data_IF_566291827523
#
_entry.id   IF_566291827523
#
_cell.length_a   1.000
_cell.length_b   1.000
_cell.length_c   1.000
_cell.angle_alpha   90.00
_cell.angle_beta   90.00
_cell.angle_gamma   90.00
#
_symmetry.space_group_name_H-M   'P 1'
#
loop_
_entity.id
_entity.type
_entity.pdbx_description
1 polymer ?
#
# COMPACT_ATOMS: atom_id res chain seq x y z
N UNK A 1 -4.53 -15.35 8.77
CA UNK A 1 -5.72 -15.52 8.76
C UNK A 1 -6.55 -14.40 8.62
N UNK A 2 -6.28 -13.41 8.11
CA UNK A 2 -7.42 -12.28 8.22
C UNK A 2 -8.61 -12.68 7.26
N UNK A 3 -9.55 -12.43 7.90
CA UNK A 3 -11.12 -11.93 6.97
C UNK A 3 -11.58 -11.04 7.05
N UNK A 4 -12.27 -10.44 6.01
CA UNK A 4 -12.59 -8.69 6.04
C UNK A 4 -13.92 -8.63 5.37
N UNK A 5 -14.87 -8.56 5.90
CA UNK A 5 -16.26 -8.53 5.63
C UNK A 5 -16.66 -6.81 5.54
N UNK A 6 -17.34 -6.96 4.31
CA UNK A 6 -18.68 -5.65 3.98
C UNK A 6 -19.97 -5.81 4.20
N UNK A 7 -20.72 -5.34 4.87
CA UNK A 7 -22.13 -5.37 4.24
C UNK A 7 -22.82 -4.75 3.75
N UNK A 8 -23.19 -5.05 2.34
CA UNK A 8 -23.64 -4.41 1.74
C UNK A 8 -25.38 -4.54 1.02
N UNK A 9 -26.22 -3.97 0.99
CA UNK A 9 -27.57 -3.57 0.58
C UNK A 9 -28.06 -5.38 2.00
N UNK A 10 -27.78 -5.77 2.87
CA UNK A 10 -28.54 -7.06 3.06
C UNK A 10 -27.50 -8.06 2.76
N UNK A 11 -26.58 -8.30 1.66
CA UNK A 11 -25.53 -8.87 1.38
C UNK A 11 -24.41 -8.94 2.17
N UNK A 12 -23.34 -9.86 2.34
CA UNK A 12 -21.90 -9.94 2.74
C UNK A 12 -21.28 -10.12 1.86
N UNK A 13 -20.22 -9.61 1.30
CA UNK A 13 -19.13 -9.39 0.91
C UNK A 13 -17.58 -9.85 1.17
N UNK A 14 -17.23 -10.97 1.09
CA UNK A 14 -15.67 -11.20 1.51
C UNK A 14 -14.61 -10.39 0.87
N UNK A 15 -14.61 -9.45 1.42
CA UNK A 15 -13.13 -8.83 0.38
C UNK A 15 -11.88 -9.03 0.65
N UNK A 16 -11.47 -10.12 2.14
CA UNK A 16 -10.27 -10.66 2.55
C UNK A 16 -10.84 -12.18 2.68
N UNK A 17 -10.19 -13.28 2.48
CA UNK A 17 -10.78 -14.57 2.45
C UNK A 17 -9.46 -15.24 2.81
N UNK A 18 -9.39 -14.85 4.32
CA UNK A 18 -8.22 -15.49 5.22
C UNK A 18 -6.17 -15.48 5.04
N UNK A 19 -6.01 -13.93 4.39
CA UNK A 19 -4.76 -13.46 4.34
C UNK A 19 -4.16 -13.42 5.13
N UNK A 20 -3.10 -14.56 5.07
CA UNK A 20 -1.45 -14.60 6.04
C UNK A 20 -0.25 -14.00 5.70
N UNK A 21 0.31 -13.25 6.25
CA UNK A 21 1.79 -12.51 5.91
C UNK A 21 2.35 -12.44 7.07
N UNK A 22 3.62 -12.75 6.72
CA UNK A 22 4.67 -12.23 7.87
C UNK A 22 5.26 -10.81 7.02
N UNK A 23 5.45 -10.04 8.31
CA UNK A 23 6.52 -8.50 7.71
C UNK A 23 7.37 -8.62 8.48
N UNK A 24 9.01 -8.88 7.92
CA UNK A 24 10.49 -8.53 8.16
C UNK A 24 10.88 -7.18 8.64
N UNK A 25 11.51 -6.65 9.63
CA UNK A 25 12.23 -5.54 10.17
C UNK A 25 13.10 -4.97 9.10
N UNK A 26 12.71 -3.51 8.56
CA UNK A 26 13.97 -2.98 7.69
C UNK A 26 13.77 -3.70 5.90
N UNK A 27 12.54 -4.91 5.56
CA UNK A 27 12.13 -4.96 4.18
C UNK A 27 11.50 -4.13 3.49
N UNK A 28 11.35 -4.18 2.09
CA UNK A 28 10.43 -3.77 1.28
C UNK A 28 9.50 -4.88 0.84
N UNK A 29 8.34 -5.05 1.52
CA UNK A 29 7.51 -6.04 1.02
C UNK A 29 6.28 -5.78 -0.40
N UNK A 30 6.68 -5.69 -1.40
CA UNK A 30 5.21 -5.48 -2.20
C UNK A 30 4.43 -6.24 -2.12
N UNK A 31 2.97 -5.90 -1.97
CA UNK A 31 2.00 -6.29 -2.31
C UNK A 31 1.37 -5.87 -3.85
N UNK A 32 1.30 -7.40 -4.86
CA UNK A 32 0.85 -7.01 -6.07
C UNK A 32 -0.72 -7.86 -6.58
N UNK A 33 -1.75 -7.57 -7.28
CA UNK A 33 -2.49 -8.15 -7.83
C UNK A 33 -3.24 -7.05 -8.74
N UNK A 34 -4.17 -7.73 -9.43
CA UNK A 34 -5.41 -6.57 -10.39
C UNK A 34 -5.97 -5.84 -9.47
N UNK A 35 -6.97 -4.99 -10.13
CA UNK A 35 -7.29 -3.61 -8.88
C UNK A 35 -8.64 -4.61 -8.46
N UNK A 36 -8.96 -4.77 -7.31
CA UNK A 36 -10.29 -5.00 -6.92
C UNK A 36 -9.78 -6.18 -6.26
N UNK A 37 -8.59 -7.02 -6.07
CA UNK A 37 -7.74 -7.86 -5.37
C UNK A 37 -7.85 -7.65 -3.87
N UNK A 38 -8.01 -7.23 -3.27
CA UNK A 38 -8.14 -6.72 -1.93
C UNK A 38 -7.09 -5.51 -1.18
N UNK A 39 -5.88 -5.50 -2.47
CA UNK A 39 -4.55 -4.70 -1.27
C UNK A 39 -4.64 -3.61 -0.74
N UNK A 40 -5.88 -2.92 -1.10
CA UNK A 40 -5.62 -1.54 -0.23
C UNK A 40 -6.87 -1.89 0.97
N UNK A 41 -7.45 -2.74 1.11
CA UNK A 41 -8.70 -3.03 1.52
C UNK A 41 -7.42 -3.80 3.05
N UNK A 42 -6.67 -4.57 2.71
CA UNK A 42 -5.86 -6.03 3.51
C UNK A 42 -5.08 -4.51 4.32
N UNK A 43 -4.57 -3.71 3.66
CA UNK A 43 -3.72 -2.99 4.54
C UNK A 43 -3.92 -1.67 4.86
N UNK A 44 -5.42 -1.63 4.83
CA UNK A 44 -5.94 -0.70 5.78
C UNK A 44 -6.52 -0.84 6.87
N UNK A 45 -7.02 -2.31 7.09
CA UNK A 45 -7.08 -3.15 8.05
C UNK A 45 -6.13 -2.95 9.60
N UNK A 46 -4.94 -2.83 8.57
CA UNK A 46 -3.52 -2.83 9.48
C UNK A 46 -3.55 -1.10 10.49
N UNK A 47 -4.34 -0.26 9.95
CA UNK A 47 -4.62 1.12 10.41
C UNK A 47 -6.12 1.00 11.34
N UNK A 48 -6.87 0.28 11.12
CA UNK A 48 -8.43 0.16 11.56
C UNK A 48 -9.20 1.43 10.80
N UNK A 49 -8.80 1.35 9.16
CA UNK A 49 -9.28 2.42 8.25
C UNK A 49 -10.10 1.68 7.52
N UNK A 50 -11.15 0.60 8.00
CA UNK A 50 -11.80 0.42 7.03
C UNK A 50 -13.31 0.89 7.10
N UNK A 51 -13.67 1.25 5.90
CA UNK A 51 -15.06 1.34 5.54
C UNK A 51 -16.15 1.42 6.66
N UNK A 52 -17.44 2.18 6.71
CA UNK A 52 -18.00 2.02 8.41
C UNK A 52 -18.58 0.37 8.25
N UNK A 53 -19.11 0.23 7.09
CA UNK A 53 -19.76 -1.34 6.55
C UNK A 53 -18.83 -2.39 6.60
N UNK A 54 -17.90 -2.17 6.90
CA UNK A 54 -16.23 -2.99 6.44
C UNK A 54 -15.57 -3.32 8.06
N UNK A 55 -15.61 -4.86 8.79
CA UNK A 55 -15.22 -5.11 10.00
C UNK A 55 -14.34 -6.78 9.61
N UNK A 56 -13.20 -6.67 10.33
CA UNK A 56 -12.54 -8.25 10.66
C UNK A 56 -13.53 -9.02 11.26
N UNK A 57 -14.01 -10.27 10.40
CA UNK A 57 -14.59 -11.21 11.09
C UNK A 57 -13.61 -12.59 11.43
N UNK A 58 -12.47 -12.34 11.20
CA UNK A 58 -11.50 -13.48 11.20
C UNK A 58 -9.75 -13.14 11.63
N UNK A 59 -9.19 -14.27 12.10
CA UNK A 59 -7.91 -13.88 11.96
C UNK A 59 -7.52 -12.78 13.07
N UNK A 60 -5.64 -12.17 13.05
CA UNK A 60 -5.04 -11.39 14.04
C UNK A 60 -4.43 -10.53 13.03
N UNK A 61 -4.11 -9.42 13.52
CA UNK A 61 -3.24 -8.78 13.01
C UNK A 61 -2.03 -8.24 14.36
N UNK A 62 -1.26 -9.19 14.56
CA UNK A 62 -0.02 -8.97 15.24
C UNK A 62 1.12 -8.01 15.45
N UNK A 63 0.95 -7.02 16.14
CA UNK A 63 2.01 -5.82 15.90
C UNK A 63 2.84 -5.76 17.62
N UNK A 64 4.03 -6.12 17.81
CA UNK A 64 4.70 -5.89 18.96
C UNK A 64 4.03 -6.37 20.08
N UNK A 65 3.70 -7.68 19.96
CA UNK A 65 2.56 -8.49 20.53
C UNK A 65 1.04 -8.30 20.50
N UNK A 66 0.74 -7.12 19.94
CA UNK A 66 -1.13 -6.46 20.62
C UNK A 66 -1.41 -7.14 19.20
N UNK A 67 -2.81 -7.74 19.44
CA UNK A 67 -3.80 -7.87 18.14
C UNK A 67 -4.28 -6.78 18.08
N UNK A 68 -3.84 -5.99 16.79
CA UNK A 68 -4.61 -4.57 16.09
C UNK A 68 -6.28 -4.80 16.01
N UNK A 69 -6.43 -6.28 15.33
CA UNK A 69 -7.54 -6.50 14.90
C UNK A 69 -8.94 -6.43 15.87
N UNK A 70 -8.47 -6.51 17.56
CA UNK A 70 -9.35 -6.58 18.49
C UNK A 70 -9.46 -4.89 19.03
N UNK A 71 -8.77 -4.07 18.27
CA UNK A 71 -8.68 -2.54 18.46
C UNK A 71 -10.39 -1.65 18.63
N UNK A 72 -10.82 -1.25 18.99
CA UNK A 72 -11.94 -0.55 18.64
C UNK A 72 -11.96 0.85 19.25
N UNK A 73 -10.72 1.58 19.63
CA UNK A 73 -11.52 2.95 20.38
C UNK A 73 -10.67 3.51 19.50
N UNK A 74 -10.48 4.93 19.52
CA UNK A 74 -9.74 5.84 18.76
C UNK A 74 -8.52 6.40 19.85
N UNK A 75 -8.49 6.40 20.93
CA UNK A 75 -7.29 6.02 21.46
C UNK A 75 -6.32 5.20 21.64
N UNK A 76 -6.72 3.93 21.40
CA UNK A 76 -5.82 2.44 20.95
C UNK A 76 -5.22 2.91 19.25
N UNK A 77 -6.31 3.26 18.86
CA UNK A 77 -5.55 3.70 17.42
C UNK A 77 -4.45 4.99 17.05
N UNK A 78 -4.77 6.11 17.77
CA UNK A 78 -3.86 7.08 18.35
C UNK A 78 -2.15 6.54 18.52
N UNK A 79 -1.89 5.10 19.17
CA UNK A 79 -0.81 5.28 19.57
C UNK A 79 -0.06 4.34 18.10
N UNK A 80 -1.13 4.27 17.35
CA UNK A 80 -0.39 3.04 15.67
C UNK A 80 -0.22 3.79 14.98
N UNK A 81 -1.66 4.76 14.39
CA UNK A 81 -1.77 5.31 13.51
C UNK A 81 -0.59 6.39 13.28
N UNK A 82 0.23 7.10 12.31
CA UNK A 82 1.12 7.91 12.21
C UNK A 82 2.37 8.07 13.44
N UNK A 83 2.41 6.92 14.34
CA UNK A 83 3.47 6.87 15.23
C UNK A 83 4.43 5.59 15.23
N UNK A 84 4.01 4.61 14.92
CA UNK A 84 3.70 3.15 14.41
C UNK A 84 3.87 2.75 12.85
N UNK A 85 2.12 3.06 12.60
CA UNK A 85 2.10 2.69 11.19
C UNK A 85 1.82 3.91 10.54
N UNK A 86 2.29 4.61 9.04
CA UNK A 86 2.04 5.41 8.77
C UNK A 86 1.43 4.87 6.77
N UNK A 87 0.67 5.54 6.76
CA UNK A 87 -0.11 5.17 5.49
C UNK A 87 0.10 6.54 3.99
N UNK A 88 0.95 6.38 2.96
CA UNK A 88 0.41 7.36 1.56
C UNK A 88 -0.29 6.60 0.86
N UNK A 89 -1.28 7.34 0.78
CA UNK A 89 -2.72 6.22 0.00
C UNK A 89 -2.44 7.41 -1.20
N UNK A 90 -3.11 6.71 -2.14
CA UNK A 90 -3.35 6.59 -3.69
C UNK A 90 -3.18 8.26 -4.41
N UNK A 91 -4.08 9.25 -3.95
CA UNK A 91 -4.24 10.80 -4.46
C UNK A 91 -3.58 11.45 -3.95
N UNK A 92 -2.58 12.22 -4.04
CA UNK A 92 -1.81 13.10 -3.30
C UNK A 92 -3.22 14.29 -2.56
N UNK A 93 -3.77 14.58 -4.13
CA UNK A 93 -5.31 16.01 -4.00
C UNK A 93 -6.06 15.54 -3.05
N UNK A 94 -6.04 15.05 -2.54
CA UNK A 94 -7.15 14.34 -1.65
C UNK A 94 -6.66 13.96 -0.35
N UNK A 95 -5.24 13.63 0.02
CA UNK A 95 -4.67 13.46 0.86
C UNK A 95 -4.24 15.33 1.77
N UNK A 96 -4.08 16.19 1.11
CA UNK A 96 -3.86 17.54 1.64
C UNK A 96 -5.02 18.44 1.78
N UNK A 97 -5.23 19.33 3.07
CA UNK A 97 -6.28 19.60 3.09
C UNK A 97 -6.10 21.05 2.25
N UNK A 98 -7.07 21.85 1.11
CA UNK A 98 -6.80 22.65 0.28
C UNK A 98 -6.35 23.57 0.77
N UNK A 99 -7.60 24.03 2.09
CA UNK A 99 -7.60 25.28 2.88
C UNK A 99 -6.66 25.94 4.06
N UNK A 100 -5.38 24.85 4.23
CA UNK A 100 -4.47 24.81 5.70
C UNK A 100 -2.90 24.61 4.80
N UNK A 101 -2.18 25.65 4.82
CA UNK A 101 -0.72 25.58 4.18
C UNK A 101 -0.52 24.13 4.80
N UNK A 102 1.05 23.83 3.72
CA UNK A 102 1.25 22.32 3.95
C UNK A 102 2.41 22.47 5.10
N UNK A 103 2.67 23.33 5.31
CA UNK A 103 3.66 22.97 6.39
C UNK A 103 3.80 22.72 7.79
N UNK A 104 1.88 23.66 7.88
CA UNK A 104 1.12 23.53 9.16
C UNK A 104 0.83 22.00 8.98
N UNK A 105 0.26 21.20 8.39
CA UNK A 105 -0.68 19.79 7.90
C UNK A 105 0.61 19.09 8.24
N UNK A 106 2.06 19.05 8.41
CA UNK A 106 3.28 18.38 8.57
C UNK A 106 3.21 18.95 10.11
N UNK A 107 3.43 20.16 10.41
CA UNK A 107 3.22 20.74 11.76
C UNK A 107 2.31 19.78 13.10
N UNK A 108 1.33 19.69 12.21
CA UNK A 108 -0.32 19.50 13.07
C UNK A 108 0.61 17.71 13.53
N UNK A 109 1.14 16.72 12.68
CA UNK A 109 1.21 15.65 12.83
C UNK A 109 2.03 15.48 13.69
N UNK A 110 3.44 16.38 13.64
CA UNK A 110 4.37 16.44 14.42
C UNK A 110 4.07 16.34 16.07
N UNK A 111 2.86 17.94 16.06
CA UNK A 111 2.42 18.24 17.35
C UNK A 111 1.56 16.76 18.31
N UNK A 112 1.27 16.38 17.19
CA UNK A 112 -0.15 15.07 17.92
C UNK A 112 0.70 14.07 18.69
N UNK A 113 1.80 13.74 17.79
CA UNK A 113 2.75 12.39 18.11
C UNK A 113 3.62 12.38 18.86
N UNK A 114 4.42 13.64 18.67
CA UNK A 114 5.72 13.47 19.19
C UNK A 114 5.84 14.79 20.40
N UNK A 115 4.37 15.27 20.46
CA UNK A 115 4.65 16.06 21.98
C UNK A 115 5.25 17.09 21.99
N UNK A 116 6.31 17.89 21.15
CA UNK A 116 6.81 18.71 20.79
C UNK A 116 5.92 20.28 20.48
N UNK A 117 6.67 21.54 21.34
CA UNK A 117 6.07 22.86 21.20
C UNK A 117 5.81 23.23 19.70
N UNK A 118 4.58 24.26 19.85
CA UNK A 118 4.69 25.21 18.08
C UNK A 118 5.83 25.14 17.91
N UNK A 119 7.17 26.09 18.34
CA UNK A 119 8.08 26.41 17.87
C UNK A 119 9.63 25.10 17.18
N UNK A 120 9.03 24.13 18.45
CA UNK A 120 10.06 23.30 17.53
C UNK A 120 9.63 22.27 16.56
N UNK A 121 7.79 22.09 16.35
CA UNK A 121 7.19 21.43 15.70
C UNK A 121 7.25 22.16 14.12
N UNK A 122 7.52 23.48 14.48
CA UNK A 122 7.18 23.88 12.99
C UNK A 122 8.68 24.04 12.49
N UNK A 123 9.79 24.02 13.41
CA UNK A 123 11.50 23.81 12.79
C UNK A 123 11.31 22.23 12.13
N UNK A 124 10.98 21.32 12.45
CA UNK A 124 11.08 20.01 12.51
C UNK A 124 10.29 19.67 10.99
N UNK A 125 8.65 20.38 11.07
CA UNK A 125 8.39 20.36 9.87
C UNK A 125 9.07 20.90 8.50
N UNK A 126 10.03 22.28 8.52
CA UNK A 126 10.44 22.79 7.56
C UNK A 126 11.73 21.87 7.47
N UNK A 127 12.48 20.89 8.68
CA UNK A 127 13.30 20.17 8.50
C UNK A 127 12.91 18.97 6.84
N UNK A 128 11.32 18.77 7.63
CA UNK A 128 11.24 17.39 7.12
C UNK A 128 10.65 17.66 4.98
N UNK A 129 10.28 18.86 5.23
CA UNK A 129 10.82 19.45 3.61
C UNK A 129 10.98 19.33 2.87
N UNK A 130 12.75 19.68 3.78
CA UNK A 130 13.82 19.52 3.17
C UNK A 130 14.29 17.95 2.53
N UNK A 131 14.23 17.51 3.98
CA UNK A 131 14.48 15.96 3.34
C UNK A 131 13.76 15.02 2.34
N UNK A 132 12.52 15.71 2.22
CA UNK A 132 11.94 14.77 0.91
C UNK A 132 12.29 15.63 -0.38
N UNK A 133 13.06 16.54 -0.36
CA UNK A 133 13.69 17.55 -1.40
C UNK A 133 12.87 18.45 -2.08
N UNK A 134 11.86 19.31 -1.04
CA UNK A 134 11.17 20.69 -1.73
C UNK A 134 12.14 21.29 -1.43
N UNK A 135 12.31 22.52 -2.38
CA UNK A 135 13.34 23.57 -2.88
C UNK A 135 12.81 24.89 -1.26
N UNK A 136 13.20 26.00 -0.75
CA UNK A 136 13.32 26.94 -0.21
C UNK A 136 12.19 26.33 0.55
N UNK A 137 12.66 25.58 1.98
CA UNK A 137 11.24 24.64 3.04
C UNK A 137 11.23 26.03 3.54
N UNK A 138 11.13 26.82 4.37
CA UNK A 138 10.58 28.12 5.07
C UNK A 138 9.83 28.75 4.15
N UNK A 139 9.63 28.58 2.81
CA UNK A 139 8.79 29.61 1.79
C UNK A 139 7.42 28.60 1.81
N UNK A 140 8.21 27.12 1.33
CA UNK A 140 7.29 26.68 1.01
C UNK A 140 6.09 26.08 2.08
N UNK A 141 6.80 25.88 3.64
CA UNK A 141 6.18 25.85 4.70
C UNK A 141 4.82 26.73 4.73
N UNK A 142 4.44 28.20 4.80
CA UNK A 142 3.33 28.82 4.28
C UNK A 142 2.42 28.64 3.13
N UNK A 143 2.88 28.35 2.75
CA UNK A 143 2.61 28.02 0.85
C UNK A 143 1.22 26.61 1.12
N UNK A 144 -0.01 27.29 0.06
CA UNK A 144 -1.07 26.18 -0.13
C UNK A 144 -0.93 24.75 -0.56
N UNK A 145 -1.25 23.81 -1.07
CA UNK A 145 -1.48 22.73 -2.09
C UNK A 145 -1.42 22.78 -3.38
N UNK A 146 -2.30 24.18 -3.54
CA UNK A 146 -2.48 25.07 -5.02
C UNK A 146 -1.58 25.14 -5.38
N UNK A 147 -0.35 25.57 -5.04
CA UNK A 147 0.88 26.64 -5.11
C UNK A 147 1.93 25.66 -5.74
N UNK A 148 1.85 23.99 -5.40
CA UNK A 148 2.60 23.12 -5.60
C UNK A 148 2.29 22.18 -6.86
N UNK A 149 3.54 21.71 -7.35
CA UNK A 149 3.40 20.76 -8.90
C UNK A 149 3.21 19.50 -8.03
N UNK A 150 2.64 18.13 -8.96
CA UNK A 150 1.99 17.43 -8.48
C UNK A 150 3.01 16.46 -7.62
N UNK A 151 4.46 16.47 -7.94
CA UNK A 151 5.33 15.96 -7.57
C UNK A 151 5.93 16.29 -6.05
N UNK A 152 5.58 17.85 -6.18
CA UNK A 152 5.78 18.30 -4.64
C UNK A 152 4.86 18.18 -3.93
N UNK A 153 3.43 18.11 -4.29
CA UNK A 153 2.25 17.61 -3.20
C UNK A 153 2.77 16.22 -2.50
N UNK A 154 3.01 15.43 -3.41
CA UNK A 154 3.06 13.61 -3.28
C UNK A 154 4.09 13.72 -2.72
N UNK A 155 5.69 14.38 -2.30
CA UNK A 155 6.63 14.67 -1.50
C UNK A 155 6.36 15.32 -0.34
N UNK A 156 5.64 16.15 -0.01
CA UNK A 156 4.32 16.58 1.36
C UNK A 156 3.66 15.41 1.91
N UNK A 157 2.76 14.74 1.05
CA UNK A 157 2.11 13.94 1.90
C UNK A 157 3.44 13.14 2.49
N UNK A 158 4.10 12.79 1.73
CA UNK A 158 5.06 11.76 1.95
C UNK A 158 5.44 11.67 3.12
N UNK A 159 6.37 13.36 3.64
CA UNK A 159 6.61 13.80 4.45
C UNK A 159 6.02 13.87 6.30
N UNK A 160 4.54 14.19 5.61
CA UNK A 160 3.80 13.86 6.45
C UNK A 160 3.46 12.73 7.11
N UNK A 161 3.91 11.58 6.10
CA UNK A 161 3.72 10.35 6.64
C UNK A 161 4.94 9.86 7.32
N UNK A 162 6.03 10.38 6.84
CA UNK A 162 6.97 9.79 7.59
C UNK A 162 7.45 11.23 8.87
N UNK A 163 7.16 12.21 9.14
CA UNK A 163 7.14 12.96 9.79
C UNK A 163 7.45 12.55 11.19
N UNK A 164 6.84 11.45 12.05
CA UNK A 164 7.13 11.02 13.01
C UNK A 164 7.79 9.79 13.32
N UNK A 165 8.45 9.20 12.39
CA UNK A 165 9.02 8.57 12.31
C UNK A 165 8.45 6.59 12.16
N UNK A 166 8.08 6.60 11.61
CA UNK A 166 6.76 5.26 12.17
C UNK A 166 7.87 3.61 11.51
N UNK A 167 7.81 3.10 12.33
CA UNK A 167 8.23 1.73 11.85
C UNK A 167 8.10 1.09 10.27
N UNK A 168 6.75 1.23 10.27
CA UNK A 168 6.05 0.54 9.35
C UNK A 168 5.32 2.07 8.06
N UNK A 169 6.23 2.08 6.71
CA UNK A 169 5.22 3.21 5.78
C UNK A 169 4.74 2.13 4.56
N UNK A 170 3.67 2.18 4.85
CA UNK A 170 2.41 1.77 3.61
C UNK A 170 2.49 2.90 2.82
N UNK A 171 2.79 2.45 1.43
CA UNK A 171 2.58 3.22 0.30
C UNK A 171 1.85 2.82 -0.29
N UNK A 172 0.49 2.92 -0.73
CA UNK A 172 -0.49 2.40 -1.50
C UNK A 172 -0.59 3.39 -3.04
N UNK A 173 -0.48 2.45 -4.42
CA UNK A 173 0.32 3.26 -5.54
C UNK A 173 0.32 4.89 -5.11
N UNK A 174 1.66 4.78 -4.83
CA UNK A 174 1.92 6.53 -4.51
C UNK A 174 3.05 7.33 -5.56
N UNK A 175 2.87 6.17 -7.20
CA UNK A 175 2.91 7.25 -7.99
C UNK A 175 2.20 7.53 -9.11
N UNK A 176 0.67 6.87 -9.28
CA UNK A 176 -0.56 6.61 -9.28
C UNK A 176 -0.53 7.96 -10.14
N UNK A 177 -1.03 8.80 -10.89
CA UNK A 177 -0.96 10.14 -11.80
C UNK A 177 0.33 10.82 -12.20
N UNK A 178 1.28 10.50 -11.93
CA UNK A 178 2.77 11.01 -12.16
C UNK A 178 3.15 10.60 -13.01
N UNK A 179 4.42 11.51 -14.27
CA UNK A 179 5.24 10.97 -14.96
C UNK A 179 6.10 10.60 -14.37
N UNK A 180 6.82 9.39 -15.48
CA UNK A 180 7.63 8.50 -15.25
C UNK A 180 8.82 9.36 -14.72
N UNK A 181 9.19 10.42 -15.22
CA UNK A 181 10.25 10.77 -14.26
C UNK A 181 10.18 11.22 -12.90
N UNK A 182 9.53 12.37 -12.63
CA UNK A 182 8.60 12.22 -10.93
C UNK A 182 8.52 10.51 -10.24
N UNK A 183 7.58 10.00 -11.29
CA UNK A 183 7.86 8.51 -10.83
C UNK A 183 9.15 7.96 -9.64
N UNK A 184 9.99 7.90 -10.90
CA UNK A 184 11.51 7.30 -10.51
C UNK A 184 12.04 8.14 -9.33
N UNK A 185 11.99 9.38 -9.21
CA UNK A 185 12.47 10.33 -8.13
C UNK A 185 11.66 10.16 -6.82
N UNK A 186 10.14 9.43 -6.63
CA UNK A 186 9.70 9.59 -5.59
C UNK A 186 10.04 8.09 -4.98
N UNK A 187 10.06 6.71 -6.04
CA UNK A 187 10.69 5.56 -5.39
C UNK A 187 12.28 5.91 -5.01
N UNK A 188 13.47 6.44 -5.38
CA UNK A 188 14.52 6.83 -5.06
C UNK A 188 14.43 7.60 -3.35
N UNK A 189 13.42 8.34 -3.24
CA UNK A 189 13.31 9.35 -2.20
C UNK A 189 12.81 8.33 -1.44
N UNK A 190 11.44 7.11 -1.53
CA UNK A 190 10.95 6.51 -0.26
C UNK A 190 12.26 5.49 -0.12
N UNK A 191 13.26 5.14 -1.24
CA UNK A 191 14.33 3.78 -0.66
C UNK A 191 15.21 4.65 -0.12
N UNK A 192 15.28 6.26 -0.30
CA UNK A 192 16.99 6.66 0.59
C UNK A 192 15.86 7.22 2.04
N UNK A 193 14.20 7.45 2.23
CA UNK A 193 14.05 7.43 3.54
C UNK A 193 14.03 6.36 4.51
N UNK A 194 13.54 5.14 3.78
CA UNK A 194 13.84 3.98 4.49
C UNK A 194 15.44 3.19 4.70
N UNK A 195 15.51 3.78 4.44
CA UNK A 195 17.64 3.54 4.76
C UNK A 195 18.12 4.13 6.10
N UNK A 196 17.52 5.76 5.62
CA UNK A 196 18.00 6.67 6.83
C UNK A 196 17.05 6.52 7.64
N UNK A 197 15.63 6.35 8.25
CA UNK A 197 14.83 5.91 9.28
C UNK A 197 14.83 4.83 9.43
N UNK A 198 15.47 3.58 8.98
CA UNK A 198 15.35 2.02 9.34
C UNK A 198 13.84 1.65 9.26
N UNK A 199 13.16 2.20 8.40
CA UNK A 199 11.46 1.83 8.21
C UNK A 199 11.66 0.40 7.34
N UNK A 200 10.56 -0.05 7.97
CA UNK A 200 10.33 -1.44 7.15
C UNK A 200 9.19 -0.60 5.91
N UNK A 201 8.92 -1.34 4.55
CA UNK A 201 7.49 -1.14 3.88
C UNK A 201 7.06 -1.74 3.16
N UNK A 202 5.28 -1.41 3.33
CA UNK A 202 4.94 -2.23 2.28
C UNK A 202 4.43 -1.28 0.91
N UNK A 203 4.93 -1.91 -0.16
CA UNK A 203 3.88 -1.07 -1.44
C UNK A 203 3.18 -1.16 -2.35
N UNK A 204 2.19 -1.38 -2.03
CA UNK A 204 0.91 -1.56 -3.10
C UNK A 204 0.84 -0.93 -4.51
N UNK A 205 0.82 -1.81 -5.32
CA UNK A 205 0.92 -1.45 -6.77
C UNK A 205 0.41 -2.23 -7.74
N UNK A 206 0.32 -2.05 -8.86
CA UNK A 206 -0.34 -3.19 -10.07
C UNK A 206 1.29 -3.19 -11.08
N UNK A 207 2.05 -2.09 -10.93
CA UNK A 207 3.26 -2.38 -11.92
C UNK A 207 4.47 -2.79 -11.20
N UNK A 208 4.74 -3.73 -12.03
CA UNK A 208 5.48 -5.01 -11.77
C UNK A 208 6.76 -4.44 -12.03
N UNK A 209 7.03 -3.73 -12.90
CA UNK A 209 8.62 -3.02 -13.30
C UNK A 209 9.06 -2.04 -12.59
N UNK A 210 7.98 -1.45 -11.29
CA UNK A 210 8.28 -0.83 -10.15
C UNK A 210 8.99 -1.77 -9.04
N UNK A 211 8.35 -2.72 -9.00
CA UNK A 211 8.43 -3.91 -7.65
C UNK A 211 9.86 -4.91 -8.22
N UNK A 212 9.97 -4.95 -8.83
CA UNK A 212 11.43 -5.59 -9.52
C UNK A 212 12.94 -4.50 -8.90
N UNK A 213 12.67 -3.35 -9.38
CA UNK A 213 13.80 -2.50 -8.57
C UNK A 213 13.46 -2.05 -6.90
N UNK A 214 12.11 -2.63 -6.56
CA UNK A 214 12.18 -1.68 -4.62
C UNK A 214 11.91 -2.32 -4.11
N UNK A 215 11.08 -4.07 -4.11
CA UNK A 215 10.73 -5.08 -3.62
C UNK A 215 11.95 -6.03 -2.84
N UNK A 216 12.12 -6.16 -1.72
CA UNK A 216 12.72 -7.45 -1.27
C UNK A 216 12.09 -8.85 -1.67
N UNK A 217 10.74 -8.68 -0.73
CA UNK A 217 10.12 -9.71 -1.09
C UNK A 217 8.97 -9.44 -2.34
N UNK A 218 7.79 -9.92 -2.51
CA UNK A 218 6.74 -10.16 -3.35
C UNK A 218 5.51 -10.58 -2.91
N UNK A 219 4.50 -10.41 -2.45
CA UNK A 219 3.06 -11.51 -2.26
C UNK A 219 2.11 -10.52 -3.38
N UNK A 220 2.20 -11.98 -4.21
CA UNK A 220 0.99 -11.72 -4.97
C UNK A 220 -0.60 -11.90 -4.58
N UNK A 221 -1.19 -10.66 -4.53
CA UNK A 221 -3.14 -11.55 -4.05
C UNK A 221 -4.15 -11.14 -5.48
N UNK A 222 -4.96 -12.21 -5.58
CA UNK A 222 -6.15 -12.56 -6.23
C UNK A 222 -7.07 -12.49 -5.35
N UNK A 223 -8.13 -12.01 -5.90
CA UNK A 223 -9.74 -12.42 -5.02
C UNK A 223 -10.20 -12.06 -3.36
N UNK A 224 -8.95 -11.55 -3.12
CA UNK A 224 -8.84 -11.73 -1.88
C UNK A 224 -8.02 -12.39 -0.91
N UNK A 225 -7.15 -13.11 -1.53
CA UNK A 225 -6.25 -14.19 -1.20
C UNK A 225 -5.06 -13.86 -1.39
N UNK A 226 -3.85 -13.94 -0.95
CA UNK A 226 -2.39 -14.32 -1.28
C UNK A 226 -2.23 -15.38 -1.89
N UNK A 227 -1.95 -15.74 -3.35
CA UNK A 227 -1.93 -16.42 -3.88
C UNK A 227 -0.33 -16.92 -4.20
N UNK A 228 0.65 -16.16 -3.79
CA UNK A 228 2.19 -16.32 -3.58
C UNK A 228 2.91 -15.51 -3.03
N UNK A 229 4.16 -15.87 -2.61
CA UNK A 229 4.79 -15.19 -1.30
C UNK A 229 6.20 -15.70 -1.94
N UNK A 230 7.00 -14.84 -2.00
CA UNK A 230 8.35 -15.26 -2.38
C UNK A 230 9.78 -14.15 -2.38
N UNK A 231 10.59 -14.88 -2.42
CA UNK A 231 11.70 -13.24 -3.07
C UNK A 231 11.39 -12.75 -4.61
N UNK A 232 11.82 -11.24 -4.52
CA UNK A 232 11.23 -10.93 -5.45
C UNK A 232 11.94 -11.80 -6.99
N UNK A 233 13.28 -11.94 -6.84
CA UNK A 233 13.72 -12.78 -7.63
C UNK A 233 13.11 -14.11 -8.12
N UNK A 234 12.55 -15.10 -7.08
CA UNK A 234 11.61 -15.84 -7.19
C UNK A 234 10.55 -15.56 -7.79
N UNK A 235 9.61 -14.62 -8.06
CA UNK A 235 8.45 -14.43 -8.28
C UNK A 235 8.48 -14.21 -9.68
N UNK A 236 10.04 -13.32 -9.66
CA UNK A 236 10.03 -12.52 -11.14
C UNK A 236 10.73 -14.11 -12.32
N UNK A 237 11.25 -15.28 -11.36
CA UNK A 237 11.91 -15.64 -12.46
C UNK A 237 11.61 -17.34 -11.62
N UNK A 238 10.91 -18.01 -11.07
CA UNK A 238 10.38 -18.74 -10.76
C UNK A 238 9.27 -19.10 -10.31
N UNK A 239 8.38 -18.19 -10.76
CA UNK A 239 6.59 -18.11 -9.79
C UNK A 239 5.92 -19.61 -10.15
N UNK A 240 5.26 -19.81 -9.59
CA UNK A 240 4.71 -21.03 -9.57
C UNK A 240 3.25 -20.92 -9.18
N UNK A 241 2.48 -19.74 -9.08
CA UNK A 241 0.91 -19.92 -9.48
C UNK A 241 0.60 -19.40 -10.71
N UNK A 242 -0.30 -19.85 -11.30
CA UNK A 242 -0.62 -19.65 -12.69
C UNK A 242 -1.04 -18.18 -12.73
N UNK A 243 -1.42 -17.39 -11.84
CA UNK A 243 -1.79 -15.97 -11.66
C UNK A 243 -0.57 -15.56 -11.90
N UNK A 244 -0.20 -15.56 -11.39
CA UNK A 244 1.47 -14.63 -11.68
C UNK A 244 2.37 -15.14 -12.63
N UNK A 245 2.12 -15.95 -13.42
CA UNK A 245 2.85 -16.53 -14.62
C UNK A 245 1.75 -15.45 -15.71
N UNK A 246 0.54 -15.34 -15.55
CA UNK A 246 -0.25 -14.35 -16.67
C UNK A 246 0.12 -13.11 -15.81
N UNK A 247 0.28 -12.65 -14.54
CA UNK A 247 0.50 -11.39 -14.72
C UNK A 247 1.67 -10.79 -15.39
N UNK A 248 2.61 -11.54 -15.09
CA UNK A 248 4.32 -11.49 -15.39
C UNK A 248 4.22 -11.85 -16.97
N UNK A 249 3.87 -12.28 -17.77
CA UNK A 249 3.01 -12.45 -19.39
C UNK A 249 2.51 -11.55 -19.83
N UNK A 250 1.88 -10.32 -18.86
CA UNK A 250 1.41 -9.41 -19.72
C UNK A 250 2.03 -8.03 -19.31
N UNK A 251 3.42 -8.12 -18.83
CA UNK A 251 4.27 -6.55 -18.91
C UNK A 251 4.73 -6.67 -20.13
N UNK A 252 4.68 -5.10 -20.24
CA UNK A 252 4.93 -4.76 -21.51
C UNK A 252 6.50 -5.06 -22.16
N UNK A 253 7.11 -5.11 -21.04
CA UNK A 253 9.15 -5.26 -21.36
C UNK A 253 9.39 -6.48 -21.52
N UNK A 254 8.33 -7.77 -22.01
CA UNK A 254 8.48 -8.94 -22.15
C UNK A 254 7.78 -9.02 -23.41
N UNK A 255 7.00 -7.96 -23.82
CA UNK A 255 6.36 -8.51 -25.19
C UNK A 255 7.16 -8.35 -26.26
N UNK A 256 7.33 -8.77 -27.63
CA UNK A 256 7.76 -8.90 -28.59
C UNK A 256 7.26 -7.19 -29.65
N UNK A 257 8.14 -6.65 -29.99
CA UNK A 257 7.48 -5.28 -30.99
C UNK A 257 6.92 -5.79 -32.10
N UNK A 258 5.29 -5.39 -32.41
CA UNK A 258 4.75 -5.58 -33.18
C UNK A 258 3.51 -6.94 -33.21
N UNK A 259 3.89 -7.68 -31.76
CA UNK A 259 2.49 -8.51 -31.50
C UNK A 259 2.08 -7.92 -30.53
N UNK A 260 0.65 -8.54 -30.30
CA UNK A 260 -0.45 -8.34 -29.34
C UNK A 260 0.20 -8.67 -27.89
N UNK A 261 0.26 -7.52 -26.81
CA UNK A 261 0.42 -8.09 -25.70
C UNK A 261 -0.78 -9.12 -25.17
N UNK A 262 0.09 -10.53 -24.19
CA UNK A 262 -0.67 -11.30 -23.24
C UNK A 262 -1.48 -10.52 -22.75
N UNK A 263 -3.01 -11.00 -22.44
CA UNK A 263 -4.23 -10.35 -22.02
C UNK A 263 -4.53 -11.64 -20.71
N UNK A 264 -4.85 -10.95 -19.42
CA UNK A 264 -5.52 -12.40 -18.82
C UNK A 264 -6.84 -12.41 -18.51
N UNK A 265 -7.48 -13.68 -19.56
CA UNK A 265 -8.67 -13.66 -19.98
C UNK A 265 -9.99 -13.81 -18.76
N UNK A 266 -11.28 -13.36 -19.45
CA UNK A 266 -12.31 -13.07 -18.31
C UNK A 266 -12.18 -12.10 -17.50
N UNK A 267 -13.24 -12.27 -16.23
CA UNK A 267 -13.18 -11.31 -15.03
C UNK A 267 -12.77 -11.68 -13.80
N UNK A 268 -12.10 -10.90 -12.87
CA UNK A 268 -12.31 -11.94 -11.28
C UNK A 268 -13.39 -12.06 -10.97
N UNK A 269 -13.49 -13.70 -10.17
CA UNK A 269 -14.37 -13.98 -9.47
C UNK A 269 -15.63 -13.01 -8.66
N UNK A 270 -16.93 -12.73 -8.59
CA UNK A 270 -17.77 -11.88 -7.43
C UNK A 270 -17.79 -12.65 -6.18
N UNK A 271 -17.09 -11.58 -5.37
CA UNK A 271 -16.69 -12.29 -4.36
C UNK A 271 -18.20 -12.06 -2.74
N UNK A 272 -19.20 -11.94 -3.65
CA UNK A 272 -20.57 -11.99 -3.15
C UNK A 272 -20.64 -13.44 -3.02
N UNK A 273 -20.47 -14.08 -3.48
CA UNK A 273 -20.47 -15.68 -4.00
C UNK A 273 -19.05 -16.71 -3.05
N UNK A 274 -19.78 -17.56 -2.47
CA UNK A 274 -18.85 -18.45 -1.61
C UNK A 274 -17.95 -19.12 -3.16
N UNK A 275 -16.40 -19.03 -2.98
CA UNK A 275 -15.58 -18.83 -4.13
C UNK A 275 -15.24 -20.72 -3.32
N UNK A 276 -15.33 -21.76 -4.60
CA UNK A 276 -15.01 -23.29 -4.06
C UNK A 276 -13.56 -23.29 -4.70
N UNK A 277 -12.34 -23.75 -4.31
CA UNK A 277 -11.06 -24.30 -4.84
C UNK A 277 -10.29 -23.10 -5.41
N UNK A 278 -9.40 -23.16 -6.03
CA UNK A 278 -8.91 -21.98 -7.14
C UNK A 278 -9.20 -21.06 -7.14
N UNK A 279 -9.37 -19.46 -6.78
CA UNK A 279 -10.40 -18.71 -7.04
C UNK A 279 -9.93 -18.65 -8.91
N UNK A 280 -8.78 -18.44 -9.09
CA UNK A 280 -7.94 -18.29 -10.63
C UNK A 280 -8.29 -19.65 -11.84
N UNK A 281 -9.04 -20.24 -11.29
CA UNK A 281 -9.26 -21.98 -12.05
C UNK A 281 -10.12 -21.50 -13.10
N UNK A 282 -11.18 -20.48 -12.94
CA UNK A 282 -12.16 -20.29 -14.10
C UNK A 282 -10.95 -19.40 -15.11
N UNK A 283 -10.52 -18.89 -14.71
CA UNK A 283 -9.45 -18.19 -15.83
C UNK A 283 -7.91 -18.79 -16.24
N UNK A 284 -7.79 -19.87 -15.25
CA UNK A 284 -6.54 -20.55 -15.77
C UNK A 284 -7.07 -21.35 -17.53
N UNK A 285 -6.29 -21.49 -18.02
CA UNK A 285 -6.70 -22.55 -19.67
C UNK A 285 -6.39 -23.67 -18.79
N UNK A 286 -4.72 -24.00 -18.00
CA UNK A 286 -4.19 -25.40 -17.74
C UNK A 286 -5.00 -25.70 -16.54
N UNK A 287 -6.56 -25.19 -16.30
CA UNK A 287 -6.94 -25.78 -14.61
C UNK A 287 -7.52 -27.05 -14.52
N UNK A 288 -7.03 -28.14 -13.56
CA UNK A 288 -7.15 -29.11 -13.73
C UNK A 288 -8.97 -29.26 -12.71
N UNK A 289 -9.43 -30.26 -13.10
CA UNK A 289 -10.86 -30.79 -12.13
C UNK A 289 -10.88 -30.89 -10.60
N UNK A 290 -9.51 -30.41 -10.04
CA UNK A 290 -9.07 -30.79 -8.84
C UNK A 290 -9.32 -29.39 -8.43
N UNK A 291 -8.64 -28.15 -9.53
CA UNK A 291 -8.44 -27.09 -8.84
C UNK A 291 -10.14 -26.06 -8.81
N UNK A 292 -10.96 -26.69 -9.20
CA UNK A 292 -12.25 -26.30 -8.97
C UNK A 292 -12.85 -26.60 -7.54
N UNK A 293 -12.27 -27.26 -7.34
CA UNK A 293 -12.75 -27.82 -5.63
C UNK A 293 -11.95 -27.45 -4.28
N UNK A 294 -10.48 -27.79 -4.47
CA UNK A 294 -9.75 -27.65 -3.63
C UNK A 294 -8.72 -26.43 -3.96
N UNK A 295 -8.38 -25.38 -2.98
CA UNK A 295 -7.06 -24.90 -3.09
C UNK A 295 -6.07 -24.94 -2.57
#
# INVERSE_FOLDING_TARGET
DVEIQFSLRGDKLTAIRGCSLDLYEGETLAIVGESGSGKSVFTKSFLGMLDQNGSITGGSIMYEGNDLAKYTTEKEWRTIRGKKISMVMQDPMTSLNPLKKVGMQIQESIELHQGLDKAAAKAEAIRMLDIVGIPNPEVRYNQYPHEFSGGMRQRAVIAIAVACHPDILICDEPTTALDVTIQAQILDLIRKLQKNLGMTIIYITHDLGVVANVADRVAVMYAGQIVEIGMAEEIFYDAWHPYTWALLSALPQLGIKGEKLPTIDGTPPNLFNKITGDAFAPRNRQALAIDFKKE
#
